data_IF_587815519345
#
_entry.id   IF_587815519345
#
_cell.length_a   1.000
_cell.length_b   1.000
_cell.length_c   1.000
_cell.angle_alpha   90.00
_cell.angle_beta   90.00
_cell.angle_gamma   90.00
#
_symmetry.space_group_name_H-M   'P 1'
#
loop_
_entity.id
_entity.type
_entity.pdbx_description
1 polymer ?
#
# COMPACT_ATOMS: atom_id res chain seq x y z
N UNK A 1 -20.39 13.91 -42.46
CA UNK A 1 -20.09 14.33 -40.83
C UNK A 1 -18.57 13.94 -40.98
N UNK A 2 -17.72 15.25 -40.86
CA UNK A 2 -16.48 15.02 -40.84
C UNK A 2 -15.86 15.67 -40.39
N UNK A 3 -14.96 15.35 -39.44
CA UNK A 3 -13.52 15.55 -38.09
C UNK A 3 -13.48 16.82 -37.61
N UNK A 4 -13.02 16.69 -36.33
CA UNK A 4 -12.40 18.06 -35.87
C UNK A 4 -12.88 18.47 -35.00
N UNK A 5 -12.40 18.19 -33.34
CA UNK A 5 -12.03 19.17 -32.74
C UNK A 5 -11.64 18.86 -31.58
N UNK A 6 -10.10 19.05 -31.08
CA UNK A 6 -9.06 18.74 -30.30
C UNK A 6 -9.32 19.97 -29.44
N UNK A 7 -9.32 19.86 -27.73
CA UNK A 7 -9.37 20.28 -26.58
C UNK A 7 -9.25 21.91 -26.84
N UNK A 8 -10.16 22.36 -25.78
CA UNK A 8 -10.11 23.29 -25.04
C UNK A 8 -10.19 23.17 -23.99
N UNK A 9 -8.58 22.93 -22.94
CA UNK A 9 -8.64 23.25 -21.57
C UNK A 9 -8.91 24.93 -21.21
N UNK A 10 -9.99 25.06 -19.89
CA UNK A 10 -10.20 26.16 -19.73
C UNK A 10 -9.57 26.18 -18.71
N UNK A 11 -8.57 27.11 -18.09
CA UNK A 11 -7.78 27.58 -16.79
C UNK A 11 -8.67 27.87 -16.39
N UNK A 12 -8.95 27.41 -15.02
CA UNK A 12 -8.90 27.55 -13.71
C UNK A 12 -8.09 27.81 -13.11
N UNK A 13 -7.30 28.85 -12.88
CA UNK A 13 -6.09 29.30 -12.43
C UNK A 13 -6.70 29.07 -10.47
N UNK A 14 -5.69 28.06 -10.23
CA UNK A 14 -5.80 27.78 -8.67
C UNK A 14 -4.25 27.69 -7.72
N UNK A 15 -4.34 28.16 -7.18
CA UNK A 15 -2.55 28.54 -6.65
C UNK A 15 -2.28 26.78 -6.37
N UNK A 16 -1.13 26.26 -6.68
CA UNK A 16 -0.41 24.93 -5.81
C UNK A 16 -1.02 24.35 -4.74
N UNK A 17 -2.08 23.70 -5.24
CA UNK A 17 -2.68 22.45 -4.65
C UNK A 17 -2.37 21.54 -5.64
N UNK A 18 -1.25 20.56 -5.31
CA UNK A 18 -1.30 19.39 -5.86
C UNK A 18 -2.54 18.27 -5.77
N UNK A 19 -3.51 18.68 -5.40
CA UNK A 19 -4.77 17.73 -5.43
C UNK A 19 -3.98 16.38 -6.05
N UNK A 20 -3.83 15.68 -5.43
CA UNK A 20 -3.68 14.03 -5.11
C UNK A 20 -5.27 13.82 -5.40
N UNK A 21 -5.64 13.46 -7.06
CA UNK A 21 -6.55 12.76 -7.52
C UNK A 21 -6.80 11.91 -6.98
N UNK A 22 -7.12 11.14 -6.02
CA UNK A 22 -7.29 10.16 -5.56
C UNK A 22 -7.12 8.80 -6.61
N UNK A 23 -6.25 8.03 -7.06
CA UNK A 23 -6.09 7.50 -8.31
C UNK A 23 -7.33 6.20 -7.56
N UNK A 24 -8.22 5.73 -8.64
CA UNK A 24 -9.45 4.71 -8.65
C UNK A 24 -8.72 3.57 -7.99
N UNK A 25 -7.69 3.55 -7.84
CA UNK A 25 -6.79 2.18 -6.93
C UNK A 25 -6.58 2.65 -6.05
N UNK A 26 -6.68 3.96 -5.26
CA UNK A 26 -6.61 4.07 -3.90
C UNK A 26 -7.72 3.83 -3.51
N UNK A 27 -9.10 4.42 -3.71
CA UNK A 27 -10.48 3.59 -3.06
C UNK A 27 -10.51 2.52 -3.08
N UNK A 28 -10.21 1.73 -3.97
CA UNK A 28 -10.40 -0.04 -3.73
C UNK A 28 -8.87 -0.67 -2.66
N UNK A 29 -7.72 0.29 -2.22
CA UNK A 29 -7.01 -0.35 -1.53
C UNK A 29 -7.34 0.42 -0.54
N UNK A 30 -8.40 1.46 0.03
CA UNK A 30 -8.85 1.78 1.01
C UNK A 30 -9.89 0.64 1.59
N UNK A 31 -10.81 0.21 0.79
CA UNK A 31 -11.65 -1.08 0.83
C UNK A 31 -11.25 -1.98 1.11
N UNK A 32 -9.73 -2.57 1.04
CA UNK A 32 -9.14 -3.53 1.42
C UNK A 32 -8.07 -3.47 3.00
N UNK A 33 -8.43 -2.20 3.30
CA UNK A 33 -7.23 -2.19 4.16
C UNK A 33 -8.03 -2.94 5.61
N UNK A 34 -8.93 -2.99 5.65
CA UNK A 34 -9.40 -3.78 7.14
C UNK A 34 -9.02 -5.33 6.45
N UNK A 35 -8.96 -6.19 5.57
CA UNK A 35 -8.42 -7.47 5.33
C UNK A 35 -6.92 -7.10 5.63
N UNK A 36 -6.35 -6.46 4.89
CA UNK A 36 -4.93 -6.06 5.30
C UNK A 36 -4.09 -6.30 6.52
N UNK A 37 -5.13 -5.50 7.55
CA UNK A 37 -5.23 -5.01 8.75
C UNK A 37 -5.06 -6.67 9.61
N UNK A 38 -6.30 -7.98 9.59
CA UNK A 38 -6.51 -8.87 10.14
C UNK A 38 -5.10 -9.94 9.91
N UNK A 39 -4.81 -10.02 8.09
CA UNK A 39 -3.46 -10.45 8.09
C UNK A 39 -2.11 -10.18 8.24
N UNK A 40 -2.07 -8.74 8.77
CA UNK A 40 -0.89 -8.23 9.95
C UNK A 40 -1.01 -8.30 11.18
N UNK A 41 -2.37 -8.80 11.67
CA UNK A 41 -2.35 -8.61 13.03
C UNK A 41 -2.28 -10.21 13.67
N UNK A 42 -2.99 -11.15 12.40
CA UNK A 42 -2.57 -12.50 12.27
C UNK A 42 -0.98 -13.01 12.44
N UNK A 43 -0.47 -12.54 11.98
CA UNK A 43 1.08 -12.21 11.71
C UNK A 43 1.72 -11.82 13.21
N UNK A 44 1.24 -10.89 13.88
CA UNK A 44 1.77 -11.05 15.23
C UNK A 44 1.35 -11.76 15.99
N UNK A 45 0.29 -12.13 16.31
CA UNK A 45 -0.65 -12.64 17.30
C UNK A 45 0.78 -14.09 17.17
N UNK A 46 0.67 -14.67 16.01
CA UNK A 46 1.61 -15.81 15.19
C UNK A 46 3.04 -15.87 15.31
N UNK A 47 3.84 -14.59 16.23
CA UNK A 47 4.99 -14.33 16.29
C UNK A 47 5.66 -14.83 14.99
N UNK A 48 5.29 -14.22 13.47
CA UNK A 48 5.61 -14.54 12.46
C UNK A 48 5.88 -13.54 11.90
N UNK A 49 5.30 -11.95 12.35
CA UNK A 49 5.50 -10.56 11.84
C UNK A 49 7.45 -10.30 12.55
N UNK A 50 7.91 -9.78 11.02
CA UNK A 50 9.68 -9.06 11.76
C UNK A 50 9.02 -8.25 11.60
N UNK A 51 9.75 -7.01 12.46
CA UNK A 51 10.47 -5.37 12.47
C UNK A 51 11.27 -5.73 11.04
N UNK A 52 11.67 -4.27 10.39
CA UNK A 52 12.92 -4.06 9.55
C UNK A 52 14.14 -4.57 10.18
N UNK A 53 14.63 -4.22 11.44
CA UNK A 53 15.57 -4.49 12.23
C UNK A 53 15.75 -5.97 12.53
N UNK A 54 14.51 -6.85 12.96
CA UNK A 54 14.70 -8.29 12.86
C UNK A 54 15.16 -9.11 11.69
N UNK A 55 14.20 -8.53 11.09
CA UNK A 55 14.74 -8.95 9.47
C UNK A 55 15.73 -8.92 9.05
N UNK A 56 16.46 -7.99 8.96
CA UNK A 56 18.06 -7.56 9.11
C UNK A 56 18.93 -8.25 10.06
N UNK A 57 18.55 -8.67 11.22
CA UNK A 57 19.10 -9.26 11.73
C UNK A 57 19.21 -10.68 11.86
N UNK A 58 18.16 -11.11 11.35
CA UNK A 58 17.87 -12.90 10.92
C UNK A 58 18.81 -13.00 9.42
N UNK A 59 19.87 -13.38 9.85
CA UNK A 59 21.02 -13.96 8.36
C UNK A 59 20.74 -15.05 8.28
N UNK A 60 19.21 -15.53 7.04
CA UNK A 60 19.22 -17.24 6.82
C UNK A 60 18.43 -17.50 6.39
N UNK A 61 17.62 -18.73 6.19
CA UNK A 61 16.51 -19.47 6.32
C UNK A 61 15.36 -19.08 6.93
N UNK A 62 15.82 -18.91 8.33
CA UNK A 62 14.37 -18.38 9.26
C UNK A 62 13.75 -17.74 9.01
N UNK A 63 14.13 -16.64 8.08
CA UNK A 63 13.61 -14.93 7.85
C UNK A 63 12.87 -15.15 6.94
N UNK A 64 13.48 -16.45 5.86
CA UNK A 64 11.86 -16.86 4.66
C UNK A 64 10.74 -17.20 5.01
N UNK A 65 11.03 -18.10 6.58
CA UNK A 65 9.41 -18.32 6.96
C UNK A 65 8.72 -17.19 7.68
N UNK A 66 8.77 -15.89 8.04
CA UNK A 66 8.81 -15.30 8.45
C UNK A 66 8.30 -13.77 7.62
N UNK A 67 7.02 -13.24 7.87
CA UNK A 67 6.61 -12.31 7.40
C UNK A 67 6.80 -10.70 7.50
N UNK A 68 7.09 -9.61 6.61
CA UNK A 68 7.55 -8.57 7.01
C UNK A 68 6.14 -7.56 6.58
N UNK A 69 5.87 -6.24 7.24
CA UNK A 69 4.94 -5.21 6.92
C UNK A 69 4.78 -4.82 5.10
N UNK A 70 5.81 -5.47 4.51
CA UNK A 70 6.23 -5.35 3.18
C UNK A 70 6.02 -6.56 2.26
N UNK A 71 6.47 -7.83 2.91
CA UNK A 71 6.02 -8.81 2.13
C UNK A 71 3.89 -9.31 2.29
N UNK A 72 3.17 -8.63 3.51
CA UNK A 72 2.04 -9.21 3.87
C UNK A 72 1.46 -7.72 2.64
N UNK A 73 1.91 -6.65 2.79
CA UNK A 73 1.60 -5.53 1.80
C UNK A 73 1.15 -6.13 0.32
N UNK A 74 2.63 -6.55 0.03
CA UNK A 74 3.02 -7.24 -1.25
C UNK A 74 2.28 -8.30 -1.86
N UNK A 75 1.74 -9.05 -1.41
CA UNK A 75 1.03 -10.46 -1.55
C UNK A 75 -0.17 -9.91 -1.60
N UNK A 76 -0.55 -8.99 -0.65
CA UNK A 76 -2.30 -8.39 -0.69
C UNK A 76 -2.43 -7.69 -1.81
N UNK A 77 -1.52 -7.04 -2.43
CA UNK A 77 -1.46 -5.53 -3.77
C UNK A 77 -1.36 -6.74 -5.17
N UNK A 78 -0.63 -7.85 -5.12
CA UNK A 78 -0.53 -8.83 -6.51
C UNK A 78 -2.01 -9.60 -6.22
N UNK A 79 -2.27 -10.12 -5.02
CA UNK A 79 -3.66 -10.53 -5.08
C UNK A 79 -5.07 -10.15 -5.43
N UNK A 80 -5.20 -8.80 -4.82
CA UNK A 80 -6.05 -8.04 -5.34
C UNK A 80 -6.17 -6.69 -5.92
N UNK A 81 -4.48 -6.69 -6.69
CA UNK A 81 -4.50 -5.67 -8.02
C UNK A 81 -4.96 -4.09 -7.66
N UNK A 82 -3.84 -4.18 -6.17
CA UNK A 82 -4.18 -2.53 -5.19
C UNK A 82 -2.81 -2.47 -5.11
N UNK A 83 -2.93 -0.60 -4.99
CA UNK A 83 -1.51 0.33 -5.25
C UNK A 83 -0.75 -0.56 -3.54
N UNK A 84 0.25 -0.69 -3.97
CA UNK A 84 0.82 -1.48 -2.67
C UNK A 84 1.77 0.34 -1.75
N UNK A 85 2.47 1.20 -2.88
CA UNK A 85 2.56 2.26 -1.94
C UNK A 85 1.63 3.00 -0.91
N UNK A 86 0.44 3.03 -1.49
CA UNK A 86 -1.27 3.32 -0.67
C UNK A 86 -1.28 2.08 1.04
N UNK A 87 -1.12 0.97 0.30
CA UNK A 87 -1.60 0.02 1.40
C UNK A 87 -0.61 -0.11 2.29
N UNK A 88 1.33 -0.02 1.85
CA UNK A 88 2.74 0.00 2.55
C UNK A 88 1.68 1.11 3.43
N UNK A 89 1.86 2.46 3.29
CA UNK A 89 1.70 3.67 3.56
C UNK A 89 0.82 3.50 4.81
N UNK A 90 -0.64 3.17 4.89
CA UNK A 90 -1.43 2.82 5.80
C UNK A 90 -0.80 1.96 6.80
N UNK A 91 -0.30 0.62 5.93
CA UNK A 91 -0.38 -0.10 7.19
C UNK A 91 1.21 0.50 8.06
N UNK A 92 1.97 0.79 7.63
CA UNK A 92 3.22 1.46 8.24
C UNK A 92 2.96 2.71 8.84
N UNK A 93 1.30 3.57 9.16
CA UNK A 93 1.18 4.42 9.96
C UNK A 93 0.54 3.64 11.41
N UNK A 94 -0.50 2.44 10.85
CA UNK A 94 -1.17 1.52 11.73
C UNK A 94 -0.54 1.10 12.96
N UNK A 95 0.92 0.27 12.35
CA UNK A 95 1.82 -0.80 12.91
C UNK A 95 3.35 0.20 12.52
N UNK A 96 3.56 1.33 12.98
CA UNK A 96 4.88 1.96 13.20
C UNK A 96 5.46 1.26 14.19
N UNK A 97 5.66 0.21 15.03
CA UNK A 97 6.70 -0.43 15.49
C UNK A 97 7.44 -1.46 14.61
N UNK A 98 6.43 -1.77 13.27
CA UNK A 98 6.78 -2.80 12.55
C UNK A 98 7.39 -1.82 10.78
N UNK A 99 8.01 -0.76 10.92
CA UNK A 99 7.89 -0.07 9.64
C UNK A 99 8.91 0.56 9.39
#
# INVERSE_FOLDING_TARGET
>A
MSLGDYNHYRHGHHPFTWGYASRPSDSKTLAALPEAIAEVEDAIHSGKLLSPFEAMALAGGEAREKETLYSIALKISQRRELDLDVLLTALSQRFSGYA
#
